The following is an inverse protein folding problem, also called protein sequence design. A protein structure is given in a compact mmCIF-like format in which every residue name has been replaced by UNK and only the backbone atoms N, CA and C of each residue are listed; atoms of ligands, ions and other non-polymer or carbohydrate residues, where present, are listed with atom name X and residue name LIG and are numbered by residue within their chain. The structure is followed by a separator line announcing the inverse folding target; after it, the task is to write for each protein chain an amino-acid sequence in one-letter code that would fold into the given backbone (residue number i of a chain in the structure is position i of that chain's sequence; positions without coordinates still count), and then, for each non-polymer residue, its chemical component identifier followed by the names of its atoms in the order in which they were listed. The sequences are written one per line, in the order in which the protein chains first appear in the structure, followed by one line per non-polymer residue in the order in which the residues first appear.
data_IF_210731202128
#
_entry.id   IF_210731202128
#
_cell.length_a   1.000
_cell.length_b   1.000
_cell.length_c   1.000
_cell.angle_alpha   90.00
_cell.angle_beta   90.00
_cell.angle_gamma   90.00
#
_symmetry.space_group_name_H-M   'P 1'
#
loop_
_entity.id
_entity.type
_entity.pdbx_description
1 polymer ?
#
# COMPACT_ATOMS: atom_id res chain seq x y z
N UNK A 1 -24.27 19.19 5.07
CA UNK A 1 -24.11 20.38 5.12
C UNK A 1 -22.70 21.41 5.92
N UNK A 2 -22.56 20.59 6.74
CA UNK A 2 -21.80 21.01 7.72
C UNK A 2 -20.34 20.22 7.73
N UNK A 3 -20.15 19.04 7.16
CA UNK A 3 -18.32 19.43 7.07
C UNK A 3 -17.71 20.36 6.25
N UNK A 4 -17.99 20.78 5.48
CA UNK A 4 -17.49 21.76 4.64
C UNK A 4 -16.99 23.14 5.54
N UNK A 5 -17.65 23.48 6.24
CA UNK A 5 -17.45 24.85 6.94
C UNK A 5 -16.66 24.12 8.00
N UNK A 6 -17.09 23.41 8.53
CA UNK A 6 -15.97 22.84 9.75
C UNK A 6 -14.42 22.46 9.43
N UNK A 7 -14.99 22.08 8.06
CA UNK A 7 -12.91 21.53 7.44
C UNK A 7 -12.31 22.68 6.94
N UNK A 8 -12.78 24.16 6.83
CA UNK A 8 -12.71 25.16 6.75
C UNK A 8 -11.85 25.90 7.69
N UNK A 9 -12.75 25.90 8.55
CA UNK A 9 -12.56 26.61 10.19
C UNK A 9 -11.12 25.73 10.68
N UNK A 10 -11.33 24.45 10.67
CA UNK A 10 -10.25 23.85 11.27
C UNK A 10 -9.16 23.82 10.12
N UNK A 11 -9.22 23.94 9.11
CA UNK A 11 -7.64 24.14 8.28
C UNK A 11 -7.46 25.58 8.36
N UNK A 12 -8.18 26.64 8.40
CA UNK A 12 -7.49 28.12 8.31
C UNK A 12 -6.93 28.07 9.64
N UNK A 13 -7.55 28.30 10.57
CA UNK A 13 -7.32 28.03 11.98
C UNK A 13 -6.08 27.14 12.35
N UNK A 14 -5.54 25.60 12.06
CA UNK A 14 -4.24 25.53 12.29
C UNK A 14 -3.71 25.59 11.23
N UNK A 15 -3.51 25.92 10.06
CA UNK A 15 -2.71 26.80 9.27
C UNK A 15 -1.95 27.54 9.12
N UNK A 16 -3.16 28.81 10.14
CA UNK A 16 -2.41 29.80 10.44
C UNK A 16 -1.21 29.90 12.13
N UNK A 17 -1.50 28.73 12.82
CA UNK A 17 -0.46 28.50 13.58
C UNK A 17 0.33 27.62 13.04
N UNK A 18 0.67 26.92 12.13
CA UNK A 18 2.12 26.55 11.39
C UNK A 18 2.64 27.69 11.14
N UNK A 19 1.96 28.28 10.65
CA UNK A 19 2.66 29.71 9.76
C UNK A 19 3.18 30.39 10.86
N UNK A 20 2.79 30.51 11.58
CA UNK A 20 3.27 31.36 13.15
C UNK A 20 4.37 30.47 13.99
N UNK A 21 4.29 28.96 13.62
CA UNK A 21 5.12 28.93 14.44
C UNK A 21 6.74 28.00 13.14
N UNK A 22 6.10 28.15 12.19
CA UNK A 22 7.56 27.63 11.41
C UNK A 22 7.79 28.87 10.57
N UNK A 23 7.47 30.02 10.41
CA UNK A 23 7.36 30.97 9.16
C UNK A 23 7.20 30.82 8.02
N UNK A 24 6.70 29.79 7.93
CA UNK A 24 6.00 29.19 6.38
C UNK A 24 5.15 29.08 6.06
N UNK A 25 4.77 30.24 4.82
CA UNK A 25 3.16 30.39 4.65
C UNK A 25 2.77 29.18 3.36
N UNK A 26 3.49 28.15 3.30
CA UNK A 26 3.09 27.26 2.43
C UNK A 26 2.50 25.86 2.82
N UNK A 27 2.42 25.77 4.22
CA UNK A 27 2.39 24.95 5.36
C UNK A 27 0.68 24.91 5.19
N UNK A 28 0.16 23.62 5.16
CA UNK A 28 -1.23 23.70 5.49
C UNK A 28 -1.41 22.44 6.09
N UNK A 29 -2.84 22.78 7.17
CA UNK A 29 -3.15 21.41 7.70
C UNK A 29 -4.60 21.14 7.55
N UNK A 30 -5.30 19.89 7.95
CA UNK A 30 -6.72 19.93 7.78
C UNK A 30 -7.35 18.14 8.13
N UNK A 31 -8.43 18.64 8.45
CA UNK A 31 -9.00 17.48 9.10
C UNK A 31 -8.98 16.16 8.44
N UNK A 32 -9.16 15.87 7.64
CA UNK A 32 -8.39 14.90 6.60
C UNK A 32 -7.41 14.86 5.90
N UNK A 33 -6.33 15.85 5.38
CA UNK A 33 -5.32 16.08 4.97
C UNK A 33 -4.02 15.53 5.74
N UNK A 34 -4.09 16.08 7.37
CA UNK A 34 -3.07 15.93 8.21
C UNK A 34 -3.05 14.33 8.71
N UNK A 35 -4.47 13.72 9.35
CA UNK A 35 -4.13 12.27 9.56
C UNK A 35 -3.82 11.30 8.03
N UNK A 36 -4.00 11.51 7.14
CA UNK A 36 -3.31 10.99 5.76
C UNK A 36 -2.26 10.87 5.90
N UNK A 37 -1.40 12.33 6.03
CA UNK A 37 -0.37 12.50 6.15
C UNK A 37 0.47 11.84 7.23
N UNK A 38 -0.01 11.98 8.03
CA UNK A 38 0.28 10.91 9.07
C UNK A 38 0.50 9.32 9.05
N UNK A 39 -0.59 8.96 8.42
CA UNK A 39 -0.58 7.53 7.61
C UNK A 39 0.81 7.17 6.93
N UNK A 40 1.00 8.01 5.73
CA UNK A 40 2.09 7.99 4.62
C UNK A 40 3.46 8.17 5.17
N UNK A 41 3.46 8.43 6.58
CA UNK A 41 4.70 8.95 7.70
C UNK A 41 4.74 7.49 8.23
N UNK A 42 3.94 7.14 8.66
CA UNK A 42 3.77 6.12 9.32
C UNK A 42 4.66 4.86 8.91
N UNK A 43 3.38 4.28 7.94
CA UNK A 43 3.62 3.48 6.62
C UNK A 43 5.38 3.59 6.18
N UNK A 44 6.20 5.21 5.93
CA UNK A 44 7.55 5.17 5.41
C UNK A 44 8.47 4.68 6.75
N UNK A 45 7.93 4.68 7.83
CA UNK A 45 8.83 4.77 8.98
C UNK A 45 8.64 2.82 9.14
N UNK A 46 7.60 2.37 8.91
CA UNK A 46 7.52 1.09 9.35
C UNK A 46 8.31 0.03 7.77
N UNK A 47 8.24 0.84 6.51
CA UNK A 47 8.73 0.14 5.49
C UNK A 47 10.30 0.27 6.05
N UNK A 48 11.25 1.71 6.10
CA UNK A 48 12.06 1.77 6.41
C UNK A 48 13.07 0.99 7.68
N UNK A 49 12.23 0.37 8.78
CA UNK A 49 12.59 -0.26 9.59
C UNK A 49 12.30 -1.60 9.52
N UNK A 50 11.64 -2.56 8.31
CA UNK A 50 11.08 -3.27 8.11
C UNK A 50 12.63 -3.95 6.67
N UNK A 51 13.52 -2.64 6.47
CA UNK A 51 14.70 -3.10 5.66
C UNK A 51 15.34 -4.40 6.64
N UNK A 52 15.30 -5.69 5.90
CA UNK A 52 15.86 -7.12 5.97
C UNK A 52 16.63 -7.66 5.37
N UNK A 53 17.83 -8.43 5.70
CA UNK A 53 18.30 -9.01 4.60
C UNK A 53 17.47 -10.30 3.75
N UNK A 54 17.61 -10.47 2.56
CA UNK A 54 16.73 -11.18 2.04
C UNK A 54 17.75 -12.49 1.26
N UNK A 55 17.90 -13.54 1.45
CA UNK A 55 18.21 -14.53 1.08
C UNK A 55 17.74 -15.00 -0.19
N UNK A 56 18.52 -14.93 -1.35
CA UNK A 56 18.02 -15.52 -2.79
C UNK A 56 18.67 -16.66 -3.04
N UNK A 57 18.40 -17.81 -2.98
CA UNK A 57 19.07 -18.87 -3.32
C UNK A 57 18.87 -19.53 -4.46
N UNK A 58 19.57 -19.90 -5.29
CA UNK A 58 19.17 -20.38 -6.95
C UNK A 58 20.10 -21.99 -6.74
N UNK A 59 18.85 -22.78 -7.16
CA UNK A 59 19.61 -24.22 -7.12
C UNK A 59 20.16 -24.49 -8.44
N UNK A 60 20.96 -25.62 -8.67
CA UNK A 60 21.52 -25.79 -9.97
C UNK A 60 19.80 -26.41 -10.89
N UNK A 61 18.99 -26.68 -10.33
CA UNK A 61 17.68 -26.80 -10.99
C UNK A 61 16.92 -26.10 -11.04
N UNK A 62 17.64 -24.60 -11.39
CA UNK A 62 16.87 -22.94 -11.75
C UNK A 62 15.44 -23.04 -10.78
N UNK A 63 15.23 -23.90 -9.52
CA UNK A 63 14.88 -23.42 -8.58
C UNK A 63 14.86 -22.33 -7.64
N UNK A 64 14.22 -21.33 -7.53
CA UNK A 64 14.90 -19.76 -6.29
C UNK A 64 13.49 -20.06 -5.01
N UNK A 65 14.84 -20.31 -4.30
CA UNK A 65 13.91 -20.02 -3.07
C UNK A 65 14.58 -18.93 -2.30
N UNK A 66 13.62 -18.10 -2.16
CA UNK A 66 13.24 -17.21 -1.01
C UNK A 66 13.65 -17.52 0.36
N UNK A 67 14.49 -16.96 1.19
CA UNK A 67 14.56 -17.28 2.45
C UNK A 67 14.56 -16.02 3.18
N UNK A 68 13.86 -14.99 3.98
CA UNK A 68 13.23 -14.59 4.94
C UNK A 68 13.70 -14.26 6.26
N UNK A 69 14.06 -13.28 6.99
CA UNK A 69 13.64 -13.25 8.67
C UNK A 69 15.31 -14.15 9.06
N UNK A 70 16.11 -14.31 8.59
CA UNK A 70 17.23 -15.16 8.98
C UNK A 70 17.75 -14.04 10.44
N UNK A 71 17.94 -14.57 11.34
CA UNK A 71 18.29 -14.10 12.68
C UNK A 71 20.41 -13.86 12.05
N UNK A 72 20.37 -12.63 11.89
CA UNK A 72 22.20 -12.37 11.67
C UNK A 72 22.62 -12.54 13.57
N UNK A 73 22.65 -13.43 14.24
CA UNK A 73 23.36 -13.56 15.31
C UNK A 73 24.92 -13.12 15.07
N UNK A 74 25.37 -11.60 14.95
CA UNK A 74 26.58 -10.85 14.52
C UNK A 74 27.29 -11.67 13.98
N UNK A 75 26.56 -12.25 12.98
CA UNK A 75 27.21 -12.69 11.65
C UNK A 75 26.89 -11.65 10.19
N UNK A 76 28.18 -11.48 9.52
CA UNK A 76 27.96 -10.75 8.64
C UNK A 76 26.70 -11.68 7.44
N UNK A 77 25.87 -10.90 6.67
CA UNK A 77 24.73 -11.57 5.32
C UNK A 77 25.96 -12.40 4.56
N UNK A 78 26.81 -12.16 4.15
CA UNK A 78 27.93 -12.86 3.53
C UNK A 78 28.43 -14.50 4.14
N UNK A 79 28.64 -14.31 5.17
CA UNK A 79 29.29 -15.24 5.74
C UNK A 79 27.95 -16.59 5.99
N UNK A 80 26.99 -16.23 6.55
CA UNK A 80 25.59 -17.09 5.76
C UNK A 80 25.72 -17.78 4.83
N UNK A 81 25.75 -16.54 3.85
CA UNK A 81 25.19 -17.09 2.28
C UNK A 81 26.12 -18.37 2.01
N UNK A 82 27.47 -18.07 2.28
CA UNK A 82 29.03 -18.99 2.21
C UNK A 82 28.62 -20.37 2.98
N UNK A 83 28.47 -20.33 4.44
CA UNK A 83 27.90 -21.45 5.29
C UNK A 83 26.62 -22.47 4.96
N UNK A 84 25.71 -21.59 3.87
CA UNK A 84 24.44 -22.74 3.46
C UNK A 84 25.15 -23.07 1.97
N UNK A 85 26.07 -22.77 1.73
CA UNK A 85 26.52 -23.32 0.13
C UNK A 85 26.90 -24.41 0.73
N UNK A 86 28.56 -23.96 1.65
CA UNK A 86 29.22 -25.29 2.27
C UNK A 86 28.28 -26.62 2.14
N UNK A 87 26.98 -26.38 3.75
CA UNK A 87 26.80 -27.41 3.96
C UNK A 87 25.49 -27.77 3.22
N UNK A 88 25.03 -27.17 2.21
CA UNK A 88 23.90 -27.84 1.17
C UNK A 88 22.76 -27.33 2.03
N UNK A 89 21.72 -27.69 0.98
CA UNK A 89 20.06 -27.35 1.70
C UNK A 89 19.18 -28.68 1.36
N UNK A 90 18.81 -29.37 2.46
CA UNK A 90 17.65 -30.31 2.61
C UNK A 90 16.41 -30.00 2.04
N UNK A 91 15.22 -30.03 0.93
CA UNK A 91 14.03 -29.30 1.15
C UNK A 91 13.08 -30.62 1.16
N UNK A 92 12.14 -30.27 2.14
CA UNK A 92 11.03 -31.44 2.29
C UNK A 92 10.01 -30.73 1.72
N UNK A 93 8.95 -31.14 1.04
CA UNK A 93 8.00 -31.13 0.68
C UNK A 93 6.98 -31.02 1.77
N UNK A 94 6.53 -30.20 2.63
CA UNK A 94 5.74 -30.41 3.95
C UNK A 94 4.18 -30.55 3.62
N UNK A 95 3.69 -29.83 3.11
CA UNK A 95 2.14 -30.30 1.85
C UNK A 95 1.83 -29.34 0.96
N UNK A 96 1.10 -30.54 0.13
CA UNK A 96 0.16 -30.17 -1.18
C UNK A 96 -1.47 -29.75 -0.76
N UNK A 97 -1.71 -28.75 -1.09
CA UNK A 97 -3.26 -27.98 -0.82
C UNK A 97 -3.76 -27.48 -2.42
N UNK A 98 -4.92 -27.85 -2.98
CA UNK A 98 -5.49 -27.44 -3.49
C UNK A 98 -6.24 -26.84 -3.62
N UNK A 99 -6.50 -25.56 -3.95
CA UNK A 99 -7.29 -24.69 -3.33
C UNK A 99 -8.23 -24.05 -4.37
N UNK A 100 -9.41 -24.29 -4.55
CA UNK A 100 -10.55 -23.43 -5.08
C UNK A 100 -10.50 -21.66 -5.30
N UNK A 101 -10.07 -21.11 -6.35
CA UNK A 101 -10.27 -19.65 -6.03
C UNK A 101 -11.54 -19.45 -6.31
N UNK A 102 -12.08 -18.51 -5.84
CA UNK A 102 -13.54 -18.04 -5.76
C UNK A 102 -13.29 -16.32 -6.79
N UNK A 103 -14.36 -16.50 -7.71
CA UNK A 103 -13.79 -15.29 -8.26
C UNK A 103 -13.96 -13.73 -7.88
N UNK A 104 -13.62 -13.05 -7.94
CA UNK A 104 -14.36 -11.69 -6.64
C UNK A 104 -15.12 -11.13 -6.51
N UNK A 105 -15.67 -10.67 -5.46
CA UNK A 105 -16.94 -10.08 -5.67
C UNK A 105 -17.00 -8.97 -6.82
N UNK A 106 -18.30 -8.20 -6.78
CA UNK A 106 -18.38 -6.75 -7.40
C UNK A 106 -17.80 -5.95 -6.97
N UNK A 107 -17.30 -4.79 -7.60
CA UNK A 107 -16.72 -3.85 -7.38
C UNK A 107 -17.48 -2.68 -6.56
N UNK A 108 -16.95 -2.06 -4.93
CA UNK A 108 -17.22 -1.30 -4.37
C UNK A 108 -16.21 0.39 -4.75
N UNK A 109 -16.69 1.17 -4.58
CA UNK A 109 -15.91 2.19 -4.99
C UNK A 109 -14.32 2.63 -4.53
N UNK A 110 -14.36 2.28 -3.14
CA UNK A 110 -12.94 1.77 -2.80
C UNK A 110 -12.15 0.74 -4.01
N UNK A 111 -12.47 -0.59 -3.95
CA UNK A 111 -12.00 -1.23 -4.45
C UNK A 111 -12.07 -1.02 -6.08
N UNK A 112 -12.71 -0.54 -6.93
CA UNK A 112 -12.80 0.23 -8.05
C UNK A 112 -11.75 0.78 -8.26
N UNK A 113 -11.68 2.03 -7.59
CA UNK A 113 -10.50 3.14 -7.47
C UNK A 113 -9.47 2.93 -7.47
N UNK A 114 -9.04 1.12 -6.22
CA UNK A 114 -7.85 0.99 -5.88
C UNK A 114 -7.08 0.12 -7.46
N UNK A 115 -8.39 -0.82 -8.24
CA UNK A 115 -7.75 -1.76 -8.83
C UNK A 115 -7.38 -0.76 -10.32
N UNK A 116 -8.26 0.20 -10.69
CA UNK A 116 -8.67 1.63 -11.69
C UNK A 116 -7.08 1.93 -11.82
N UNK A 117 -6.55 2.20 -10.38
CA UNK A 117 -5.17 2.90 -10.31
C UNK A 117 -3.92 1.92 -10.80
N UNK A 118 -4.19 0.94 -10.17
CA UNK A 118 -3.05 0.15 -10.11
C UNK A 118 -2.72 -0.68 -11.24
N UNK A 119 -4.23 -0.59 -12.16
CA UNK A 119 -4.14 -1.27 -13.52
C UNK A 119 -3.61 0.05 -15.10
N UNK A 120 -4.76 0.50 -14.62
CA UNK A 120 -4.79 2.20 -15.45
C UNK A 120 -3.43 2.87 -15.50
N UNK A 121 -2.96 3.16 -14.00
CA UNK A 121 -1.81 3.85 -13.76
C UNK A 121 -2.60 5.78 -13.76
N UNK A 122 -3.60 5.57 -13.63
CA UNK A 122 -4.52 6.98 -13.57
C UNK A 122 -4.67 7.52 -11.93
N UNK A 123 -4.91 9.02 -12.02
CA UNK A 123 -5.46 9.48 -10.71
C UNK A 123 -6.54 9.24 -9.86
N UNK A 124 -7.49 9.17 -9.52
CA UNK A 124 -8.33 8.92 -8.30
C UNK A 124 -9.49 9.70 -8.88
N UNK A 125 -9.38 10.75 -9.45
CA UNK A 125 -9.93 11.60 -9.43
C UNK A 125 -10.32 11.93 -11.01
N UNK A 126 -9.53 11.62 -11.77
CA UNK A 126 -9.61 11.10 -13.72
C UNK A 126 -10.25 9.78 -13.42
N UNK A 127 -10.23 8.64 -12.46
CA UNK A 127 -10.98 7.80 -12.38
C UNK A 127 -12.61 8.15 -12.03
N UNK A 128 -13.00 8.82 -10.99
CA UNK A 128 -14.34 9.21 -10.55
C UNK A 128 -14.83 10.19 -11.63
N UNK A 129 -14.34 11.20 -12.62
CA UNK A 129 -15.06 11.29 -13.58
C UNK A 129 -15.50 10.56 -14.74
N UNK A 130 -14.54 9.53 -15.25
CA UNK A 130 -14.91 8.51 -15.82
C UNK A 130 -15.45 7.67 -15.94
N UNK A 131 -15.89 7.34 -14.86
CA UNK A 131 -16.94 6.13 -13.92
C UNK A 131 -18.30 7.09 -13.69
N UNK A 132 -17.88 8.11 -13.77
CA UNK A 132 -19.73 9.75 -13.86
C UNK A 132 -19.66 9.50 -15.60
N UNK A 133 -18.88 9.45 -16.16
CA UNK A 133 -19.17 9.60 -17.55
C UNK A 133 -19.63 8.13 -18.01
N UNK A 134 -19.36 7.23 -17.90
CA UNK A 134 -19.65 5.36 -18.47
C UNK A 134 -21.06 5.61 -17.40
N UNK A 135 -21.19 6.02 -15.99
CA UNK A 135 -23.04 5.72 -15.98
C UNK A 135 -23.87 6.93 -16.00
N UNK A 136 -23.51 8.66 -16.85
CA UNK A 136 -24.71 9.23 -17.56
C UNK A 136 -24.59 8.44 -19.17
N UNK A 137 -23.60 7.46 -19.37
CA UNK A 137 -23.85 7.11 -20.66
C UNK A 137 -24.78 5.69 -20.38
N UNK A 138 -25.03 5.16 -19.34
CA UNK A 138 -25.77 3.86 -19.18
C UNK A 138 -24.63 2.37 -19.54
N UNK A 139 -23.69 2.85 -18.82
CA UNK A 139 -22.76 1.74 -19.07
C UNK A 139 -22.53 0.86 -18.10
N UNK A 140 -22.61 1.88 -16.67
CA UNK A 140 -22.53 0.99 -15.76
C UNK A 140 -23.82 1.52 -14.80
N UNK A 141 -23.33 0.60 -13.61
CA UNK A 141 -24.19 1.25 -12.32
C UNK A 141 -23.87 2.28 -11.42
N UNK A 142 -24.33 2.64 -10.64
CA UNK A 142 -24.30 3.59 -9.71
C UNK A 142 -22.58 3.54 -8.91
N UNK A 143 -21.58 3.80 -9.44
CA UNK A 143 -20.29 3.62 -9.07
C UNK A 143 -19.86 3.88 -7.40
N UNK A 144 -21.04 4.96 -7.13
CA UNK A 144 -20.55 5.21 -4.98
C UNK A 144 -21.53 4.72 -4.24
N UNK A 145 -20.66 3.51 -4.52
CA UNK A 145 -21.40 2.44 -3.19
C UNK A 145 -20.22 1.68 -2.65
N UNK A 146 -21.21 1.51 -1.20
CA UNK A 146 -19.78 0.61 -0.09
C UNK A 146 -20.55 -0.63 -0.35
N UNK A 147 -21.43 -1.40 -0.73
CA UNK A 147 -21.99 -2.48 -0.74
C UNK A 147 -21.66 -3.07 -2.52
N UNK A 148 -20.82 -4.15 -2.14
CA UNK A 148 -20.81 -5.06 -3.19
C UNK A 148 -22.14 -5.35 -3.84
N UNK A 149 -22.50 -5.27 -5.08
CA UNK A 149 -23.58 -5.07 -5.76
C UNK A 149 -23.21 -6.27 -7.01
#
# INVERSE_FOLDING_TARGET
RGSRIEDRWIGFSLSKKLWQEFGMKWLSAGRVQTPVLGWVIERYNESRASIRPIFRIVLENDYILVVENIKLDSKKPIEIAEEIREQGIEITIKERKERTINPPPPFTTDTMLREASQRLRIGVDRIMRLAQELFGLGLITYHRTEVPR
#
